data_IF_309400028747
#
_entry.id   IF_309400028747
#
_cell.length_a   1.000
_cell.length_b   1.000
_cell.length_c   1.000
_cell.angle_alpha   90.00
_cell.angle_beta   90.00
_cell.angle_gamma   90.00
#
_symmetry.space_group_name_H-M   'P 1'
#
loop_
_entity.id
_entity.type
_entity.pdbx_description
1 polymer ?
#
# COMPACT_ATOMS: atom_id res chain seq x y z
N UNK A 1 6.23 2.96 -24.96
CA UNK A 1 5.78 2.87 -23.45
C UNK A 1 5.00 1.78 -23.45
N UNK A 2 4.51 0.45 -22.44
CA UNK A 2 3.78 0.54 -22.10
C UNK A 2 3.14 0.87 -20.73
N UNK A 3 1.76 1.40 -21.38
CA UNK A 3 0.20 2.15 -20.21
C UNK A 3 0.32 0.52 -19.27
N UNK A 4 -0.33 0.87 -18.02
CA UNK A 4 -0.68 -0.27 -17.35
C UNK A 4 -2.56 -0.12 -17.19
N UNK A 5 -2.73 -0.98 -17.60
CA UNK A 5 -3.80 -1.96 -17.99
C UNK A 5 -4.94 -2.10 -16.76
N UNK A 6 -6.12 -1.77 -16.46
CA UNK A 6 -6.35 -1.82 -15.31
C UNK A 6 -6.77 -1.24 -14.05
N UNK A 7 -7.57 -1.18 -13.66
CA UNK A 7 -7.63 -0.27 -12.14
C UNK A 7 -6.65 -0.92 -10.70
N UNK A 8 -6.08 -0.49 -10.53
CA UNK A 8 -5.23 -0.37 -9.39
C UNK A 8 -5.24 -0.01 -8.25
N UNK A 9 -5.03 -0.23 -6.73
CA UNK A 9 -5.28 0.49 -5.53
C UNK A 9 -3.93 0.07 -4.79
N UNK A 10 -2.92 1.24 -4.74
CA UNK A 10 -2.28 0.87 -3.78
C UNK A 10 -2.08 1.03 -1.88
N UNK A 11 -2.66 0.39 -1.49
CA UNK A 11 -3.58 0.62 -0.26
C UNK A 11 -2.07 0.34 1.17
N UNK A 12 -1.49 1.58 2.16
CA UNK A 12 -1.03 1.32 2.90
C UNK A 12 -2.15 2.31 3.97
N UNK A 13 -2.01 2.15 4.89
CA UNK A 13 -3.25 2.50 5.84
C UNK A 13 -3.38 1.93 7.14
N UNK A 14 -2.98 2.77 8.39
CA UNK A 14 -3.03 2.06 9.73
C UNK A 14 -2.53 2.70 10.15
N UNK A 15 -0.89 3.98 9.96
CA UNK A 15 0.06 4.02 10.45
C UNK A 15 -0.72 5.46 11.69
N UNK A 16 -1.80 6.18 11.64
CA UNK A 16 -2.70 7.29 12.56
C UNK A 16 -3.14 6.09 13.75
N UNK A 17 -3.90 4.98 13.25
CA UNK A 17 -4.31 4.81 14.37
C UNK A 17 -3.13 4.12 15.18
N UNK A 18 -2.33 3.87 14.88
CA UNK A 18 -0.93 4.01 16.09
C UNK A 18 -0.15 4.62 16.43
N UNK A 19 -0.52 5.38 16.46
CA UNK A 19 -0.06 6.90 17.39
C UNK A 19 -1.34 7.35 17.74
N UNK A 20 -2.86 7.94 17.59
CA UNK A 20 -3.73 8.30 18.03
C UNK A 20 -4.08 7.71 19.10
N UNK A 21 -4.41 8.47 20.02
CA UNK A 21 -4.76 8.25 21.62
C UNK A 21 -6.23 7.88 21.48
N UNK A 22 -7.05 8.30 20.74
CA UNK A 22 -8.38 8.19 20.70
C UNK A 22 -8.79 7.32 19.77
N UNK A 23 -7.52 6.42 19.35
CA UNK A 23 -8.28 5.11 18.51
C UNK A 23 -7.66 3.87 18.79
N UNK A 24 -8.18 2.95 19.01
CA UNK A 24 -7.32 1.82 19.17
C UNK A 24 -6.84 1.11 17.94
N UNK A 25 -5.50 0.32 18.00
CA UNK A 25 -4.87 0.03 17.78
C UNK A 25 -5.25 -1.67 16.97
N UNK A 26 -5.63 -1.97 18.19
CA UNK A 26 -6.32 -3.30 18.27
C UNK A 26 -7.35 -3.92 17.21
N UNK A 27 -8.24 -3.24 16.86
CA UNK A 27 -9.33 -2.65 15.97
C UNK A 27 -8.95 -2.30 14.43
N UNK A 28 -7.63 -2.17 14.23
CA UNK A 28 -7.06 -1.46 13.37
C UNK A 28 -7.15 -2.47 12.01
N UNK A 29 -6.78 -3.55 12.39
CA UNK A 29 -6.88 -5.00 11.11
C UNK A 29 -8.49 -5.25 10.95
N UNK A 30 -9.24 -4.76 11.69
CA UNK A 30 -10.61 -5.18 11.61
C UNK A 30 -11.18 -4.01 10.83
N UNK A 31 -10.81 -2.81 10.79
CA UNK A 31 -10.34 -1.84 10.03
C UNK A 31 -10.22 -1.33 8.35
N UNK A 32 -9.01 -2.20 8.62
CA UNK A 32 -8.49 -2.70 7.34
C UNK A 32 -8.81 -3.30 6.33
N UNK A 33 -9.37 -5.06 6.85
CA UNK A 33 -10.71 -5.38 6.33
C UNK A 33 -11.57 -4.78 5.52
N UNK A 34 -12.61 -3.97 6.13
CA UNK A 34 -13.30 -3.15 6.13
C UNK A 34 -13.12 -2.30 4.53
N UNK A 35 -12.14 -1.50 4.93
CA UNK A 35 -11.99 -0.86 3.78
C UNK A 35 -11.58 -1.16 2.52
N UNK A 36 -10.61 -2.65 2.70
CA UNK A 36 -10.75 -3.20 1.18
C UNK A 36 -12.18 -4.08 1.12
N UNK A 37 -13.02 -4.55 1.70
CA UNK A 37 -13.85 -5.01 1.63
C UNK A 37 -15.20 -3.89 0.68
N UNK A 38 -14.89 -2.18 0.74
CA UNK A 38 -15.44 -1.38 0.18
C UNK A 38 -14.68 -0.76 -0.74
N UNK A 39 -13.69 -1.09 -1.25
CA UNK A 39 -12.46 -1.17 -2.23
C UNK A 39 -13.05 -2.05 -3.59
N UNK A 40 -13.03 -3.50 -2.71
CA UNK A 40 -13.63 -4.78 -3.97
C UNK A 40 -14.53 -4.59 -4.33
N UNK A 41 -15.52 -4.11 -3.31
CA UNK A 41 -17.48 -3.89 -3.73
C UNK A 41 -17.35 -2.88 -4.52
N UNK A 42 -16.64 -1.51 -4.57
CA UNK A 42 -16.74 -0.63 -5.61
C UNK A 42 -15.92 -0.88 -6.50
N UNK A 43 -14.98 -1.57 -6.77
CA UNK A 43 -14.29 -2.11 -8.07
C UNK A 43 -13.66 -3.25 -8.49
N UNK A 44 -14.91 -4.37 -8.04
CA UNK A 44 -14.56 -5.99 -8.16
C UNK A 44 -13.81 -6.19 -9.48
N UNK A 45 -13.25 -4.82 -10.63
CA UNK A 45 -12.28 -5.71 -11.61
C UNK A 45 -10.92 -4.80 -11.14
N UNK A 46 -10.70 -3.91 -9.95
CA UNK A 46 -9.18 -3.82 -9.33
C UNK A 46 -8.46 -4.79 -8.72
N UNK A 47 -7.18 -4.21 -8.90
CA UNK A 47 -6.02 -4.94 -8.14
C UNK A 47 -5.64 -3.67 -7.28
N UNK A 48 -5.70 -4.63 -5.85
CA UNK A 48 -5.92 -4.13 -4.04
C UNK A 48 -4.77 -4.70 -4.18
N UNK A 49 -3.69 -4.06 -3.81
CA UNK A 49 -1.73 -4.17 -3.07
C UNK A 49 -2.01 -3.25 -2.11
N UNK A 50 -2.54 -4.58 -0.69
CA UNK A 50 -2.26 -3.85 0.35
C UNK A 50 -0.82 -4.04 1.19
N UNK A 51 -0.31 -2.81 1.29
CA UNK A 51 1.05 -2.89 2.30
C UNK A 51 1.04 -3.14 3.55
N UNK A 52 2.07 -3.63 4.75
CA UNK A 52 2.56 -3.23 5.48
C UNK A 52 2.85 -1.75 5.59
N UNK A 53 2.71 -1.27 7.30
CA UNK A 53 3.50 -0.04 7.34
C UNK A 53 5.14 -0.33 7.54
N UNK A 54 5.30 1.42 7.08
CA UNK A 54 6.76 1.34 7.70
C UNK A 54 7.05 1.73 9.19
N UNK A 55 8.07 1.34 9.43
CA UNK A 55 8.29 1.99 11.12
C UNK A 55 8.53 2.97 11.47
N UNK A 56 8.32 3.79 12.58
CA UNK A 56 8.29 4.81 13.30
C UNK A 56 8.99 4.78 14.63
N UNK A 57 10.12 5.84 14.87
CA UNK A 57 10.95 6.31 15.88
C UNK A 57 10.50 5.60 16.93
N UNK A 58 8.82 6.53 17.24
CA UNK A 58 8.33 5.82 18.52
C UNK A 58 8.60 4.79 19.24
N UNK A 59 8.74 4.15 19.99
CA UNK A 59 8.81 3.29 20.56
C UNK A 59 7.02 2.12 20.86
N UNK A 60 6.19 3.26 20.92
CA UNK A 60 4.95 2.83 20.78
C UNK A 60 4.11 2.66 20.46
N UNK A 61 4.73 3.88 19.09
CA UNK A 61 4.03 3.32 18.18
C UNK A 61 4.56 2.52 16.98
N UNK A 62 5.65 2.06 17.61
CA UNK A 62 6.28 0.76 16.51
C UNK A 62 6.28 0.16 17.15
N UNK A 63 5.82 -0.41 18.46
CA UNK A 63 5.30 -2.05 18.94
C UNK A 63 3.97 -2.38 18.40
N UNK A 64 2.88 -0.88 18.39
CA UNK A 64 1.47 -1.88 17.97
C UNK A 64 1.83 -1.13 16.22
N UNK A 65 2.55 -0.85 15.48
CA UNK A 65 2.96 -1.50 14.28
C UNK A 65 3.57 -2.81 13.60
N UNK A 66 4.42 -2.76 14.26
CA UNK A 66 4.75 -4.56 14.45
C UNK A 66 3.97 -5.25 15.10
N UNK A 67 2.59 -5.43 15.83
CA UNK A 67 1.81 -6.32 15.89
C UNK A 67 0.75 -6.20 14.95
N UNK A 68 0.31 -4.68 14.39
CA UNK A 68 -0.93 -4.44 13.15
C UNK A 68 -0.05 -5.47 11.77
N UNK A 69 1.28 -5.09 11.38
CA UNK A 69 1.86 -5.73 10.31
C UNK A 69 2.11 -7.00 10.35
N UNK A 70 2.23 -7.90 11.45
CA UNK A 70 2.21 -9.19 11.41
C UNK A 70 0.45 -9.69 11.44
N UNK A 71 -0.44 -8.58 11.55
CA UNK A 71 -2.36 -9.27 11.08
C UNK A 71 -2.46 -9.30 9.71
N UNK A 72 -1.77 -7.96 8.67
CA UNK A 72 -2.06 -7.90 7.33
C UNK A 72 -2.21 -8.70 6.12
N UNK A 73 -1.14 -9.91 6.62
CA UNK A 73 -1.76 -11.23 5.48
C UNK A 73 -3.07 -11.85 5.86
N UNK A 74 -3.10 -12.12 6.99
CA UNK A 74 -4.50 -12.59 7.95
C UNK A 74 -5.92 -11.43 7.28
N UNK A 75 -5.41 -10.38 7.32
CA UNK A 75 -6.92 -9.96 7.03
C UNK A 75 -6.91 -9.92 5.40
N UNK A 76 -6.04 -9.52 4.79
CA UNK A 76 -5.91 -10.30 3.00
C UNK A 76 -6.34 -11.62 2.60
N UNK A 77 -5.81 -12.19 3.22
CA UNK A 77 -5.78 -13.41 2.97
C UNK A 77 -7.40 -14.03 2.55
N UNK A 78 -8.60 -13.96 3.31
CA UNK A 78 -9.61 -14.00 2.91
C UNK A 78 -10.67 -13.52 1.63
N UNK A 79 -10.32 -12.30 1.82
CA UNK A 79 -10.47 -11.36 0.16
C UNK A 79 -10.04 -12.16 -0.76
N UNK A 80 -8.48 -12.68 -0.98
CA UNK A 80 -7.98 -13.23 -1.92
C UNK A 80 -8.35 -14.39 -2.10
N UNK A 81 -8.84 -15.32 -0.89
CA UNK A 81 -9.36 -16.50 -1.09
C UNK A 81 -11.19 -16.15 -1.82
N UNK A 82 -12.09 -15.38 -1.29
CA UNK A 82 -12.72 -15.26 -2.46
C UNK A 82 -12.73 -14.50 -3.75
N UNK A 83 -11.46 -14.61 -4.16
CA UNK A 83 -11.64 -14.73 -5.91
C UNK A 83 -11.20 -13.09 -5.85
N UNK A 84 -11.32 -11.87 -4.68
CA UNK A 84 -10.60 -10.76 -5.11
C UNK A 84 -9.40 -10.47 -5.54
N UNK A 85 -8.62 -9.40 -6.65
CA UNK A 85 -7.28 -9.46 -7.17
C UNK A 85 -6.85 -8.43 -5.94
N UNK A 86 -6.63 -9.03 -4.41
CA UNK A 86 -5.57 -8.40 -3.63
C UNK A 86 -4.56 -9.11 -3.46
N UNK A 87 -3.50 -8.39 -3.14
CA UNK A 87 -2.04 -8.93 -2.51
C UNK A 87 -1.58 -8.47 -1.82
N UNK A 88 -0.58 -8.74 -0.64
CA UNK A 88 0.38 -7.99 0.40
C UNK A 88 1.72 -7.35 -0.32
N UNK A 89 2.45 -6.60 0.10
CA UNK A 89 3.68 -5.70 -0.11
C UNK A 89 4.32 -5.31 1.19
N UNK A 90 5.21 -5.96 1.15
CA UNK A 90 5.72 -5.85 2.10
C UNK A 90 6.63 -4.46 2.14
N UNK A 91 6.68 -3.20 3.60
CA UNK A 91 7.45 -1.99 3.30
C UNK A 91 8.59 -2.49 3.99
N UNK A 92 9.18 -3.94 4.91
CA UNK A 92 9.99 -3.83 6.08
C UNK A 92 11.22 -3.58 5.22
N UNK A 93 11.56 -2.99 3.96
CA UNK A 93 12.76 -2.49 3.51
C UNK A 93 13.28 -1.09 3.96
N UNK A 94 11.94 -0.37 4.41
CA UNK A 94 12.52 0.78 5.02
C UNK A 94 12.63 0.31 6.80
N UNK A 95 13.36 1.51 6.63
CA UNK A 95 14.39 1.74 8.35
C UNK A 95 13.84 2.53 9.16
N UNK A 96 13.88 2.87 10.60
CA UNK A 96 14.05 3.71 11.45
C UNK A 96 15.55 5.19 10.60
N UNK A 97 16.67 4.34 10.22
CA UNK A 97 17.48 5.07 9.64
C UNK A 97 17.34 5.95 8.97
N UNK A 98 16.13 5.42 7.72
CA UNK A 98 15.36 6.87 6.83
C UNK A 98 14.47 7.67 7.41
N UNK A 99 13.92 7.54 8.56
CA UNK A 99 13.22 8.46 9.16
C UNK A 99 14.03 9.90 10.26
N UNK A 100 14.72 10.40 9.04
CA UNK A 100 15.19 11.54 9.90
C UNK A 100 15.22 12.89 10.09
N UNK A 101 13.77 13.23 9.62
CA UNK A 101 12.97 14.61 10.04
C UNK A 101 12.17 14.92 10.95
N UNK A 102 11.62 13.84 11.11
CA UNK A 102 10.40 13.52 12.47
C UNK A 102 10.10 12.23 13.20
N UNK A 103 11.30 11.19 12.81
CA UNK A 103 10.68 9.94 12.95
C UNK A 103 9.77 9.38 12.56
N UNK A 104 8.79 9.65 11.48
CA UNK A 104 7.64 8.87 11.18
C UNK A 104 7.42 8.81 9.35
N UNK A 105 8.01 10.21 9.02
CA UNK A 105 8.31 10.26 7.08
C UNK A 105 9.88 9.66 6.89
N UNK A 106 9.47 8.76 5.65
CA UNK A 106 11.22 8.65 5.29
C UNK A 106 12.23 9.90 4.61
N UNK A 107 12.97 9.70 4.12
CA UNK A 107 13.96 10.74 3.49
C UNK A 107 13.74 10.06 1.99
N UNK A 108 14.55 10.32 0.94
CA UNK A 108 15.07 10.23 -0.63
C UNK A 108 15.10 8.22 -0.51
N UNK A 109 15.64 8.02 0.32
CA UNK A 109 16.30 6.92 0.15
C UNK A 109 14.76 5.53 0.82
N UNK A 110 14.41 6.25 1.81
CA UNK A 110 13.05 5.21 2.32
C UNK A 110 12.10 5.28 1.71
N UNK A 111 11.92 6.38 0.61
CA UNK A 111 10.61 6.13 -0.52
C UNK A 111 11.51 5.81 -1.69
N UNK A 112 12.58 5.52 -1.70
CA UNK A 112 13.00 4.59 -2.65
C UNK A 112 12.74 3.19 -2.57
N UNK A 113 12.91 3.21 -0.96
CA UNK A 113 12.66 1.75 -0.25
C UNK A 113 11.05 1.46 -0.76
N UNK A 114 10.52 2.50 -0.60
CA UNK A 114 9.11 2.66 -0.86
C UNK A 114 8.63 1.86 -2.72
N UNK A 115 9.07 2.65 -3.27
CA UNK A 115 9.05 2.44 -4.50
C UNK A 115 8.97 1.12 -5.18
N UNK A 116 10.63 0.74 -4.76
CA UNK A 116 11.06 -0.54 -5.23
C UNK A 116 9.86 -1.78 -4.35
N UNK A 117 9.52 -1.84 -3.79
CA UNK A 117 8.73 -2.80 -2.85
C UNK A 117 7.08 -2.52 -3.62
N UNK A 118 6.16 -1.68 -3.75
CA UNK A 118 5.38 -1.57 -4.92
C UNK A 118 5.43 -1.68 -6.42
N UNK A 119 6.94 -1.76 -6.54
CA UNK A 119 7.20 -2.33 -8.20
C UNK A 119 6.82 -4.15 -8.12
N UNK A 120 7.51 -4.17 -7.22
CA UNK A 120 7.72 -5.47 -6.75
C UNK A 120 6.19 -6.07 -6.92
N UNK A 121 5.17 -5.55 -5.91
CA UNK A 121 3.76 -5.52 -5.94
C UNK A 121 3.20 -6.09 -7.20
N UNK A 122 3.19 -5.01 -8.32
CA UNK A 122 3.24 -4.08 -9.35
C UNK A 122 3.75 -5.54 -10.13
N UNK A 123 4.65 -6.22 -10.10
CA UNK A 123 5.19 -7.19 -10.96
C UNK A 123 4.63 -8.45 -10.71
N UNK A 124 4.39 -8.97 -9.65
CA UNK A 124 3.48 -9.88 -9.24
C UNK A 124 1.85 -9.54 -9.49
N UNK A 125 1.52 -8.59 -9.48
CA UNK A 125 0.04 -8.46 -10.01
C UNK A 125 -0.29 -8.62 -11.43
N UNK A 126 0.76 -8.19 -12.33
CA UNK A 126 0.99 -8.87 -13.58
C UNK A 126 1.63 -9.84 -14.08
N UNK A 127 1.92 -10.52 -13.37
CA UNK A 127 1.98 -12.17 -13.42
C UNK A 127 1.07 -13.00 -13.28
N UNK A 128 -0.43 -12.62 -12.15
CA UNK A 128 -1.10 -13.03 -11.75
C UNK A 128 -2.24 -12.48 -13.18
N UNK A 129 -1.87 -11.55 -14.51
CA UNK A 129 -2.49 -11.21 -15.25
C UNK A 129 -3.90 -10.33 -14.68
N UNK A 130 -3.78 -10.00 -13.44
CA UNK A 130 -4.63 -8.66 -13.40
C UNK A 130 -4.43 -7.43 -13.62
N UNK A 131 -3.36 -7.01 -14.32
CA UNK A 131 -2.77 -5.55 -14.86
C UNK A 131 -2.28 -6.10 -16.09
N UNK A 132 -2.46 -4.98 -16.87
CA UNK A 132 -1.14 -5.35 -18.20
C UNK A 132 -0.28 -4.27 -18.17
N UNK A 133 1.39 -4.15 -19.07
CA UNK A 133 1.71 -3.61 -19.55
C UNK A 133 2.44 -2.45 -17.98
N UNK A 134 3.66 -3.18 -17.61
CA UNK A 134 4.33 -2.78 -16.30
C UNK A 134 5.36 -2.42 -17.22
N UNK A 135 5.89 -1.06 -17.08
CA UNK A 135 7.70 -0.80 -18.20
C UNK A 135 8.42 -1.32 -16.90
N UNK A 136 9.27 -1.47 -18.49
CA UNK A 136 10.47 -2.14 -17.90
C UNK A 136 11.46 -0.58 -18.07
N UNK A 137 11.64 -0.02 -17.40
CA UNK A 137 13.30 1.12 -17.68
C UNK A 137 12.67 2.59 -17.23
N UNK A 138 13.30 3.29 -16.21
CA UNK A 138 13.41 4.92 -15.86
C UNK A 138 12.14 5.98 -16.74
N UNK A 139 11.54 6.28 -15.97
CA UNK A 139 10.55 7.24 -16.89
C UNK A 139 11.02 8.44 -17.32
N UNK A 140 10.93 8.67 -19.23
CA UNK A 140 11.22 10.19 -19.71
C UNK A 140 9.58 11.00 -19.75
N UNK A 141 9.32 11.20 -18.62
CA UNK A 141 7.98 11.99 -19.03
C UNK A 141 8.41 12.84 -20.47
N UNK A 142 7.10 12.65 -20.93
CA UNK A 142 6.19 13.86 -21.97
C UNK A 142 4.82 14.26 -21.99
N UNK A 143 4.94 15.47 -21.29
CA UNK A 143 3.49 16.25 -21.73
C UNK A 143 2.92 16.01 -22.71
N UNK A 144 1.47 16.14 -22.89
CA UNK A 144 0.51 15.65 -24.17
C UNK A 144 -0.90 15.16 -23.74
N UNK A 145 -1.40 16.11 -23.76
CA UNK A 145 -3.31 15.87 -23.58
C UNK A 145 -3.66 14.31 -24.14
N UNK A 146 -4.88 13.67 -23.59
CA UNK A 146 -5.50 13.13 -24.04
C UNK A 146 -6.36 12.33 -22.83
N UNK A 147 -7.76 12.42 -23.06
CA UNK A 147 -8.54 11.95 -21.59
C UNK A 147 -8.08 11.09 -21.25
N UNK A 148 -7.89 11.49 -20.02
CA UNK A 148 -7.32 10.61 -18.61
C UNK A 148 -8.47 9.82 -18.25
N UNK A 149 -8.64 7.77 -18.46
CA UNK A 149 -8.85 7.34 -17.90
C UNK A 149 -8.43 7.33 -16.02
N UNK A 150 -9.13 7.89 -15.34
CA UNK A 150 -8.89 8.20 -13.99
C UNK A 150 -8.11 7.31 -13.37
N UNK A 151 -6.90 6.76 -13.28
CA UNK A 151 -6.02 6.06 -12.09
C UNK A 151 -6.39 6.81 -11.04
N UNK A 152 -7.23 5.76 -10.00
CA UNK A 152 -7.37 6.49 -8.94
C UNK A 152 -5.99 5.83 -8.24
N UNK A 153 -4.64 6.96 -7.80
CA UNK A 153 -3.89 6.96 -7.24
C UNK A 153 -4.46 7.53 -6.29
N UNK A 154 -5.15 6.50 -5.07
CA UNK A 154 -5.00 6.47 -3.95
C UNK A 154 -3.89 6.26 -3.10
N UNK A 155 -2.55 6.85 -3.18
CA UNK A 155 -1.46 6.69 -2.30
C UNK A 155 -1.58 7.61 -0.67
N UNK A 156 -2.44 6.78 0.02
CA UNK A 156 -3.11 6.78 1.07
C UNK A 156 -1.44 6.95 2.45
N UNK A 157 -0.83 7.72 1.73
CA UNK A 157 0.77 8.24 3.06
C UNK A 157 -0.59 8.53 4.19
N UNK A 158 -0.45 7.96 5.28
CA UNK A 158 -1.21 8.66 6.47
C UNK A 158 -2.25 8.78 6.67
N UNK A 159 -3.49 7.73 6.03
CA UNK A 159 -4.41 7.78 6.65
C UNK A 159 -5.30 7.31 7.77
N UNK A 160 -5.69 7.74 9.00
CA UNK A 160 -6.88 6.86 10.26
C UNK A 160 -7.95 5.70 9.24
N UNK A 161 -7.91 4.63 9.51
CA UNK A 161 -9.06 3.61 9.09
C UNK A 161 -10.25 3.69 9.69
#
# INVERSE_FOLDING_TARGET
MGTLKGDIVLLMAGTNDMFNPNISPVDAPERLGALIDQIVTAWPEAAVLVATLTPCRTNTTEANIEVFNAQVAGVVAPRAKAGNRTLVVSMANVTVGELIYDGLHPDDEGYMAIAEAWYAGLLEAKSKGWIEGVATGAASVRTGGGMLSLVVFCLALMICL
#
